data_IF_884924772951
#
_entry.id   IF_884924772951
#
_cell.length_a   1.000
_cell.length_b   1.000
_cell.length_c   1.000
_cell.angle_alpha   90.00
_cell.angle_beta   90.00
_cell.angle_gamma   90.00
#
_symmetry.space_group_name_H-M   'P 1'
#
loop_
_entity.id
_entity.type
_entity.pdbx_description
1 polymer ?
#
# COMPACT_ATOMS: atom_id res chain seq x y z
N UNK A 1 13.33 -18.75 -7.41
CA UNK A 1 13.42 -17.19 -7.34
C UNK A 1 12.34 -16.37 -6.20
N UNK A 2 13.14 -15.66 -5.91
CA UNK A 2 12.14 -15.19 -4.89
C UNK A 2 10.53 -14.08 -5.61
N UNK A 3 9.54 -14.59 -4.87
CA UNK A 3 8.31 -13.95 -4.88
C UNK A 3 7.38 -13.45 -3.89
N UNK A 4 7.10 -12.44 -4.52
CA UNK A 4 6.07 -11.53 -3.13
C UNK A 4 4.73 -11.77 -3.54
N UNK A 5 3.84 -12.16 -2.75
CA UNK A 5 2.16 -12.06 -2.94
C UNK A 5 1.55 -10.64 -2.59
N UNK A 6 2.07 -9.98 -1.63
CA UNK A 6 1.69 -8.94 -0.56
C UNK A 6 2.64 -8.01 -0.49
N UNK A 7 2.52 -6.88 -1.06
CA UNK A 7 3.42 -5.75 -0.75
C UNK A 7 2.61 -4.48 -0.92
N UNK A 8 3.02 -3.52 -0.18
CA UNK A 8 2.60 -1.93 0.23
C UNK A 8 3.38 -0.70 -0.63
N UNK A 9 3.16 0.11 -0.85
CA UNK A 9 3.69 1.60 -0.96
C UNK A 9 2.94 2.55 -0.17
N UNK A 10 3.96 3.79 0.49
CA UNK A 10 3.37 4.49 1.34
C UNK A 10 2.61 5.67 0.81
N UNK A 11 2.46 5.45 -0.63
CA UNK A 11 1.66 6.46 -0.96
C UNK A 11 0.19 5.78 -0.90
N UNK A 12 -0.34 4.46 -1.10
CA UNK A 12 -1.71 4.39 -0.61
C UNK A 12 -1.85 3.84 0.73
N UNK A 13 -1.04 3.21 1.58
CA UNK A 13 -1.00 2.57 2.49
C UNK A 13 -0.35 3.70 3.92
N UNK A 14 -1.04 3.94 4.65
CA UNK A 14 -0.29 4.95 5.75
C UNK A 14 0.85 4.53 6.90
N UNK A 15 0.65 3.11 7.05
CA UNK A 15 1.90 2.61 7.81
C UNK A 15 2.83 2.17 7.02
N UNK A 16 2.80 1.93 5.77
CA UNK A 16 3.91 1.94 4.85
C UNK A 16 4.73 3.19 4.46
N UNK A 17 5.86 3.11 3.28
CA UNK A 17 6.73 3.76 3.47
C UNK A 17 7.30 3.98 1.92
N UNK A 18 7.66 4.99 1.43
CA UNK A 18 8.46 5.20 0.28
C UNK A 18 7.15 5.18 -1.17
N UNK A 19 7.46 5.68 -2.15
CA UNK A 19 6.37 6.07 -3.42
C UNK A 19 6.71 4.42 -4.07
N UNK A 20 5.96 4.16 -4.68
CA UNK A 20 5.60 3.38 -5.83
C UNK A 20 6.49 3.08 -6.50
N UNK A 21 6.68 4.03 -7.20
CA UNK A 21 7.83 3.83 -8.12
C UNK A 21 9.75 3.55 -7.39
N UNK A 22 9.82 3.69 -5.70
CA UNK A 22 11.03 3.63 -4.94
C UNK A 22 10.63 1.99 -4.67
N UNK A 23 9.81 1.66 -4.27
CA UNK A 23 9.47 -0.07 -4.32
C UNK A 23 9.69 -0.63 -4.66
N UNK A 24 9.01 -0.83 -6.28
CA UNK A 24 9.14 -1.25 -7.36
C UNK A 24 10.48 -1.54 -7.82
N UNK A 25 11.31 -0.31 -7.63
CA UNK A 25 12.70 -0.35 -8.03
C UNK A 25 13.77 -0.95 -7.58
N UNK A 26 13.13 -1.12 -6.17
CA UNK A 26 13.80 -1.77 -4.89
C UNK A 26 13.26 -3.27 -5.48
N UNK A 27 12.23 -3.46 -5.72
CA UNK A 27 11.63 -5.53 -6.01
C UNK A 27 12.62 -5.85 -6.62
N UNK A 28 13.24 -5.03 -8.53
CA UNK A 28 13.81 -5.04 -9.50
C UNK A 28 15.34 -5.73 -8.92
N UNK A 29 16.00 -4.43 -8.33
CA UNK A 29 17.12 -4.79 -7.71
C UNK A 29 17.37 -5.60 -6.97
N UNK A 30 16.56 -6.13 -6.07
CA UNK A 30 16.38 -7.86 -5.33
C UNK A 30 16.20 -8.78 -5.95
N UNK A 31 15.72 -8.54 -7.33
CA UNK A 31 15.42 -9.90 -8.36
C UNK A 31 14.38 -10.64 -8.31
N UNK A 32 13.04 -9.92 -7.46
CA UNK A 32 12.09 -10.85 -7.54
C UNK A 32 11.46 -11.24 -8.98
N UNK A 33 10.95 -12.41 -9.26
CA UNK A 33 10.41 -12.95 -10.25
C UNK A 33 9.31 -12.67 -10.50
N UNK A 34 8.18 -12.34 -9.33
CA UNK A 34 6.86 -11.92 -9.25
C UNK A 34 6.67 -11.11 -7.83
N UNK A 35 5.97 -10.03 -8.39
CA UNK A 35 5.90 -8.83 -7.15
C UNK A 35 4.66 -8.79 -7.38
N UNK A 36 3.59 -8.55 -6.13
CA UNK A 36 2.66 -7.99 -6.30
C UNK A 36 2.32 -7.00 -5.21
N UNK A 37 1.51 -5.71 -5.63
CA UNK A 37 1.37 -4.78 -5.22
C UNK A 37 0.03 -4.74 -4.73
N UNK A 38 -0.55 -4.80 -3.30
CA UNK A 38 -1.61 -5.39 -3.04
C UNK A 38 -2.28 -3.83 -1.49
N UNK A 39 -2.38 -2.77 -2.18
CA UNK A 39 -3.18 -1.44 -1.34
C UNK A 39 -3.88 -1.68 -0.30
N UNK A 40 -4.12 -1.09 0.43
CA UNK A 40 -5.72 -0.77 1.35
C UNK A 40 -6.34 -0.73 0.60
N UNK A 41 -7.77 -1.00 0.81
CA UNK A 41 -9.06 -0.39 -0.09
C UNK A 41 -9.24 0.51 1.27
N UNK A 42 -9.71 1.95 1.00
CA UNK A 42 -10.15 2.68 2.11
C UNK A 42 -11.78 2.18 2.47
N UNK A 43 -12.10 2.43 3.69
CA UNK A 43 -13.60 2.55 4.11
C UNK A 43 -14.33 3.88 4.11
N UNK A 44 -15.24 3.51 3.45
CA UNK A 44 -16.13 4.81 3.21
C UNK A 44 -17.27 4.86 4.16
N UNK A 45 -17.77 3.73 5.30
CA UNK A 45 -18.70 4.19 5.83
C UNK A 45 -18.14 4.03 7.15
N UNK A 46 -18.55 5.04 8.01
CA UNK A 46 -18.56 5.81 9.52
C UNK A 46 -18.47 4.80 10.29
N UNK A 47 -19.35 3.67 10.21
CA UNK A 47 -19.64 2.18 10.96
C UNK A 47 -18.60 1.22 10.98
N UNK A 48 -17.79 1.04 9.80
CA UNK A 48 -16.33 0.48 9.57
C UNK A 48 -15.35 0.56 9.71
N UNK A 49 -15.17 2.34 10.14
CA UNK A 49 -13.80 2.82 10.28
C UNK A 49 -13.01 2.55 11.48
N UNK A 50 -11.98 1.96 11.68
CA UNK A 50 -11.34 1.79 12.82
C UNK A 50 -11.08 3.26 13.63
N UNK A 51 -10.38 3.39 14.61
CA UNK A 51 -10.29 4.43 15.38
C UNK A 51 -9.11 5.41 14.75
N UNK A 52 -8.35 4.68 14.06
CA UNK A 52 -7.32 5.15 13.61
C UNK A 52 -7.74 5.75 11.84
N UNK A 53 -8.30 5.40 11.31
CA UNK A 53 -8.57 5.63 9.91
C UNK A 53 -9.91 6.94 10.79
N UNK A 54 -10.65 7.13 11.61
CA UNK A 54 -11.27 8.49 11.68
C UNK A 54 -10.84 9.62 11.72
N UNK A 55 -9.37 9.72 12.28
CA UNK A 55 -8.40 11.01 12.70
C UNK A 55 -7.49 10.71 11.60
N UNK A 56 -7.65 9.97 11.00
CA UNK A 56 -7.04 10.12 9.04
C UNK A 56 -7.82 9.79 8.30
N UNK A 57 -7.94 11.03 7.02
CA UNK A 57 -8.79 10.57 5.85
C UNK A 57 -8.57 9.64 5.14
N UNK A 58 -9.30 8.77 4.53
CA UNK A 58 -8.86 7.88 3.74
C UNK A 58 -7.72 8.71 2.39
N UNK A 59 -6.86 7.33 2.93
CA UNK A 59 -5.59 7.57 1.91
C UNK A 59 -5.37 7.90 0.72
N UNK A 60 -6.49 7.25 -0.30
CA UNK A 60 -6.76 7.20 -1.73
C UNK A 60 -7.52 8.67 -2.25
N UNK A 61 -6.53 9.52 -2.31
CA UNK A 61 -7.34 10.76 -2.99
C UNK A 61 -6.43 10.55 -4.47
N UNK A 62 -7.66 9.57 -5.17
CA UNK A 62 -7.24 9.53 -6.43
C UNK A 62 -8.33 8.44 -6.49
N UNK A 63 -9.70 8.88 -6.72
CA UNK A 63 -10.91 8.64 -8.14
C UNK A 63 -11.74 9.95 -8.12
#
# INVERSE_FOLDING_TARGET
MPHSHHSHSGRFCGHAFGSVEEVVSEDIKQRFEVYLLTEHVPRYRLEDLVPAEVVSPPQTRYI
#
